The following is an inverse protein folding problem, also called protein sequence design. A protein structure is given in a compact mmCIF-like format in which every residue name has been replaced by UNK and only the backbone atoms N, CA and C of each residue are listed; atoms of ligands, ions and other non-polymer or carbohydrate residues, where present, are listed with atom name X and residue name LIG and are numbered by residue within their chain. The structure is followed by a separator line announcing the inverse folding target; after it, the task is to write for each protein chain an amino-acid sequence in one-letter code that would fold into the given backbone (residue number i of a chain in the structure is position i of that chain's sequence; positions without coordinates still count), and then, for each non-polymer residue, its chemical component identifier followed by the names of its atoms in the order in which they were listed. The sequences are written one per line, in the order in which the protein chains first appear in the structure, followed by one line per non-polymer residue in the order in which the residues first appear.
data_IF_311810529507
#
_entry.id   IF_311810529507
#
_cell.length_a   1.000
_cell.length_b   1.000
_cell.length_c   1.000
_cell.angle_alpha   90.00
_cell.angle_beta   90.00
_cell.angle_gamma   90.00
#
_symmetry.space_group_name_H-M   'P 1'
#
loop_
_entity.id
_entity.type
_entity.pdbx_description
1 polymer ?
#
# COMPACT_ATOMS: atom_id res chain seq x y z
N UNK A 1 88.73 48.82 5.17
CA UNK A 1 87.55 48.34 4.15
C UNK A 1 86.29 48.18 5.28
N UNK A 2 85.23 48.73 4.98
CA UNK A 2 84.37 48.79 5.82
C UNK A 2 84.08 46.90 5.56
N UNK A 3 83.29 46.53 6.70
CA UNK A 3 82.86 45.27 7.01
C UNK A 3 81.52 44.68 6.37
N UNK A 4 81.45 44.77 5.15
CA UNK A 4 80.60 44.56 4.15
C UNK A 4 79.61 43.26 4.95
N UNK A 5 79.82 42.32 5.54
CA UNK A 5 79.68 41.26 6.41
C UNK A 5 78.82 41.86 7.37
N UNK A 6 78.74 42.88 8.18
CA UNK A 6 77.98 43.29 8.72
C UNK A 6 76.59 43.70 8.27
N UNK A 7 76.57 44.37 7.57
CA UNK A 7 75.47 44.70 6.60
C UNK A 7 74.95 43.58 5.64
N UNK A 8 75.25 42.75 5.40
CA UNK A 8 74.39 41.21 4.92
C UNK A 8 74.29 40.15 5.84
N UNK A 9 74.64 40.35 7.44
CA UNK A 9 74.65 39.16 8.26
C UNK A 9 72.65 38.91 8.45
N UNK A 10 72.04 39.80 8.40
CA UNK A 10 70.84 39.43 8.84
C UNK A 10 69.60 39.00 7.94
N UNK A 11 70.23 39.15 6.15
CA UNK A 11 69.52 38.87 5.33
C UNK A 11 69.83 37.97 4.21
N UNK A 12 71.03 37.42 4.42
CA UNK A 12 71.85 36.16 3.32
C UNK A 12 71.87 37.04 2.17
N UNK A 13 71.73 38.75 2.20
CA UNK A 13 72.29 39.09 0.99
C UNK A 13 73.60 39.39 0.60
N UNK A 14 74.24 39.74 -0.44
CA UNK A 14 75.56 39.73 -1.08
C UNK A 14 75.30 40.86 -1.94
N UNK A 15 76.63 41.79 -0.81
CA UNK A 15 77.41 42.78 -1.54
C UNK A 15 78.47 43.06 -1.92
N UNK A 16 78.50 43.95 -3.24
CA UNK A 16 79.58 44.07 -3.68
C UNK A 16 79.57 45.37 -4.02
N UNK A 17 80.74 46.12 -3.88
CA UNK A 17 80.95 47.35 -4.12
C UNK A 17 82.49 47.45 -5.51
N UNK A 18 81.81 48.06 -6.28
CA UNK A 18 82.65 48.18 -7.48
C UNK A 18 83.33 49.35 -8.18
N UNK A 19 84.20 49.79 -8.61
CA UNK A 19 85.28 51.02 -9.19
C UNK A 19 83.90 50.80 -10.54
N UNK A 20 84.16 52.49 -11.04
CA UNK A 20 83.57 53.05 -12.59
C UNK A 20 84.40 52.10 -13.72
N UNK A 21 85.17 51.55 -13.39
CA UNK A 21 85.91 50.18 -14.54
C UNK A 21 85.15 48.53 -14.42
N UNK A 22 84.26 48.04 -13.72
CA UNK A 22 83.80 47.50 -13.21
C UNK A 22 85.05 46.78 -12.31
N UNK A 23 86.08 47.13 -11.97
CA UNK A 23 86.91 46.49 -10.85
C UNK A 23 86.03 46.31 -9.32
N UNK A 24 86.40 44.84 -8.84
CA UNK A 24 85.67 44.56 -7.46
C UNK A 24 86.41 45.63 -6.68
N UNK A 25 85.93 46.47 -5.57
CA UNK A 25 87.03 46.80 -4.50
C UNK A 25 86.54 46.39 -2.96
N UNK A 26 85.42 45.90 -2.87
CA UNK A 26 84.87 44.85 -1.49
C UNK A 26 83.70 44.18 -2.15
N UNK A 27 83.73 43.29 -1.36
CA UNK A 27 82.58 42.01 -1.26
C UNK A 27 82.58 41.35 -0.32
N UNK A 28 81.49 40.50 -0.13
CA UNK A 28 80.98 39.60 1.42
C UNK A 28 81.52 38.55 0.95
N UNK A 29 82.08 37.60 1.55
CA UNK A 29 82.82 36.53 1.91
C UNK A 29 82.09 35.56 1.24
N UNK A 30 80.80 35.30 0.94
CA UNK A 30 79.54 34.24 0.53
C UNK A 30 79.73 35.12 -1.44
N UNK A 31 80.31 36.04 -1.46
CA UNK A 31 79.93 36.24 -2.81
C UNK A 31 79.73 35.26 -3.72
N UNK A 32 78.89 34.86 -4.85
CA UNK A 32 78.98 34.08 -6.15
C UNK A 32 79.70 35.17 -7.32
N UNK A 33 79.91 34.42 -8.15
CA UNK A 33 80.58 35.30 -9.13
C UNK A 33 79.18 35.66 -10.16
N UNK A 34 78.47 37.39 -9.72
CA UNK A 34 77.93 37.27 -10.56
C UNK A 34 78.08 38.16 -12.21
N UNK A 35 79.58 37.72 -12.56
CA UNK A 35 79.84 38.40 -13.69
C UNK A 35 80.54 39.79 -13.58
N UNK A 36 81.19 40.26 -14.92
CA UNK A 36 81.79 41.65 -14.86
C UNK A 36 80.48 42.42 -15.01
N UNK A 37 80.28 43.46 -14.70
CA UNK A 37 78.88 44.22 -14.63
C UNK A 37 79.48 45.65 -15.51
N UNK A 38 78.94 46.01 -16.38
CA UNK A 38 78.42 46.96 -17.31
C UNK A 38 78.25 48.05 -16.60
N UNK A 39 79.13 49.46 -15.82
CA UNK A 39 79.06 50.19 -15.09
C UNK A 39 77.88 51.18 -15.15
N UNK A 40 76.78 51.46 -16.56
CA UNK A 40 76.11 52.56 -16.98
C UNK A 40 74.92 52.31 -16.66
N UNK A 41 74.04 51.63 -15.60
CA UNK A 41 72.56 51.51 -15.88
C UNK A 41 72.03 51.08 -14.16
N UNK A 42 71.26 52.00 -13.67
CA UNK A 42 70.75 51.50 -12.59
C UNK A 42 69.51 50.46 -13.20
N UNK A 43 69.91 48.93 -13.09
CA UNK A 43 69.20 47.86 -13.47
C UNK A 43 69.10 46.97 -12.45
N UNK A 44 67.68 46.06 -12.57
CA UNK A 44 67.61 44.93 -11.45
C UNK A 44 68.06 43.80 -12.87
N UNK A 45 68.76 42.96 -11.97
CA UNK A 45 69.27 41.47 -13.31
C UNK A 45 68.82 40.31 -12.33
N UNK A 46 68.18 39.30 -13.21
CA UNK A 46 68.77 38.10 -12.55
C UNK A 46 69.54 37.68 -13.24
N UNK A 47 71.02 37.11 -12.08
CA UNK A 47 71.99 35.97 -12.57
C UNK A 47 72.69 35.06 -11.67
N UNK A 48 72.22 33.97 -11.87
CA UNK A 48 72.26 32.70 -11.76
C UNK A 48 71.60 32.82 -10.15
N UNK A 49 70.46 32.73 -9.66
CA UNK A 49 69.41 32.47 -9.04
C UNK A 49 68.92 33.83 -8.09
N UNK A 50 70.41 35.14 -8.29
CA UNK A 50 70.13 35.95 -7.35
C UNK A 50 69.71 36.87 -7.88
N UNK A 51 68.20 37.93 -7.48
CA UNK A 51 68.27 39.05 -7.86
C UNK A 51 69.06 40.07 -7.42
N UNK A 52 69.63 40.46 -9.08
CA UNK A 52 71.08 41.73 -8.53
C UNK A 52 70.32 43.07 -8.77
N UNK A 53 70.45 44.22 -7.77
CA UNK A 53 70.08 45.69 -8.12
C UNK A 53 71.28 45.97 -8.02
N UNK A 54 71.84 46.91 -9.10
CA UNK A 54 72.97 47.76 -9.33
C UNK A 54 72.50 49.40 -9.25
N UNK A 55 73.21 50.13 -8.38
CA UNK A 55 72.96 51.41 -7.97
C UNK A 55 74.63 51.88 -8.06
N UNK A 56 74.41 52.93 -9.07
CA UNK A 56 75.67 54.04 -9.32
C UNK A 56 75.22 55.14 -7.36
N UNK A 57 76.55 55.31 -6.78
CA UNK A 57 76.62 56.34 -5.66
C UNK A 57 78.30 56.89 -5.72
N UNK A 58 78.04 57.36 -4.98
CA UNK A 58 79.89 58.43 -4.66
C UNK A 58 79.60 58.21 -2.93
N UNK A 59 80.57 57.47 -2.92
CA UNK A 59 81.86 57.51 -1.02
C UNK A 59 82.01 58.73 -1.39
N UNK A 60 81.94 59.17 0.62
CA UNK A 60 83.18 60.10 0.67
C UNK A 60 83.93 59.25 1.97
N UNK A 61 84.77 59.82 1.85
CA UNK A 61 86.26 59.10 2.91
C UNK A 61 85.91 60.27 4.13
N UNK A 62 85.75 59.92 5.36
CA UNK A 62 85.16 60.40 6.85
C UNK A 62 85.92 61.70 6.62
N UNK A 63 87.08 61.82 5.76
CA UNK A 63 87.74 63.24 6.20
C UNK A 63 87.27 64.28 4.75
N UNK A 64 86.30 63.94 4.42
CA UNK A 64 85.23 64.80 2.95
C UNK A 64 86.23 64.88 2.09
N UNK A 65 87.95 64.32 1.64
CA UNK A 65 89.19 65.17 0.91
C UNK A 65 88.41 64.26 -0.19
N UNK A 66 87.79 63.28 -0.56
CA UNK A 66 88.15 62.26 -1.54
C UNK A 66 86.53 61.80 -1.94
N UNK A 67 86.13 62.37 -3.19
CA UNK A 67 84.78 61.30 -3.59
C UNK A 67 85.28 60.60 -4.67
N UNK A 68 84.59 59.21 -4.59
CA UNK A 68 84.72 58.24 -5.46
C UNK A 68 83.49 57.95 -6.10
N UNK A 69 83.36 57.70 -7.07
CA UNK A 69 81.67 56.73 -7.62
C UNK A 69 82.15 55.60 -7.41
N UNK A 70 81.34 55.08 -7.05
CA UNK A 70 81.01 53.47 -7.38
C UNK A 70 79.85 52.96 -7.59
N UNK A 71 79.62 51.70 -7.75
CA UNK A 71 78.50 50.90 -8.44
C UNK A 71 78.25 49.86 -7.35
N UNK A 72 77.46 50.23 -6.34
CA UNK A 72 76.96 49.20 -5.16
C UNK A 72 75.80 47.89 -5.83
N UNK A 73 76.27 46.46 -5.90
CA UNK A 73 75.37 45.62 -6.36
C UNK A 73 74.95 44.77 -4.85
N UNK A 74 73.91 44.83 -4.50
CA UNK A 74 72.99 44.08 -3.77
C UNK A 74 72.75 42.89 -4.35
N UNK A 75 72.57 41.59 -4.12
CA UNK A 75 72.20 40.02 -4.67
C UNK A 75 71.64 39.84 -3.35
N UNK A 76 70.17 39.26 -4.05
CA UNK A 76 69.53 38.38 -2.77
C UNK A 76 68.95 37.17 -3.55
N UNK A 77 69.47 35.95 -3.32
CA UNK A 77 68.88 34.82 -3.69
C UNK A 77 67.18 34.60 -3.89
N UNK A 78 66.79 34.15 -4.98
CA UNK A 78 64.97 34.26 -5.53
C UNK A 78 64.34 32.93 -4.91
N UNK A 79 65.34 31.95 -4.62
CA UNK A 79 65.09 30.37 -3.79
C UNK A 79 64.58 30.67 -2.30
N UNK A 80 64.66 31.79 -2.38
CA UNK A 80 64.07 31.72 -0.65
C UNK A 80 62.55 31.96 -0.58
N UNK A 81 62.78 33.01 -1.52
CA UNK A 81 61.29 33.73 -1.46
C UNK A 81 60.46 32.59 -2.19
N UNK A 82 60.62 31.89 -3.23
CA UNK A 82 59.96 31.03 -3.86
C UNK A 82 59.46 29.64 -2.93
N UNK A 83 60.59 29.26 -2.21
CA UNK A 83 60.73 28.45 -1.02
C UNK A 83 59.01 28.70 -0.10
N UNK A 84 58.99 30.21 0.48
CA UNK A 84 58.58 30.33 1.47
C UNK A 84 56.99 30.86 0.85
N UNK A 85 56.77 30.91 -0.44
CA UNK A 85 55.73 31.06 -1.32
C UNK A 85 54.72 29.73 -1.52
N UNK A 86 55.89 28.51 -1.90
CA UNK A 86 55.65 27.31 -1.74
C UNK A 86 55.12 26.53 -0.70
N UNK A 87 55.37 26.85 0.53
CA UNK A 87 54.86 26.54 1.68
C UNK A 87 53.68 27.26 2.35
N UNK A 88 53.61 28.11 2.20
CA UNK A 88 52.12 29.01 2.31
C UNK A 88 51.23 28.54 0.98
N UNK A 89 51.43 28.27 -0.12
CA UNK A 89 50.91 27.68 -1.00
C UNK A 89 49.72 26.18 -0.68
N UNK A 90 51.24 25.41 -0.10
CA UNK A 90 50.57 23.75 0.26
C UNK A 90 49.67 24.27 1.39
N UNK A 91 50.27 25.31 2.35
CA UNK A 91 49.65 25.41 3.92
C UNK A 91 47.87 25.84 3.20
N UNK A 92 47.80 26.61 2.65
CA UNK A 92 46.69 27.18 1.94
C UNK A 92 45.55 26.15 1.43
N UNK A 93 46.42 25.39 0.62
CA UNK A 93 46.06 24.48 -0.28
C UNK A 93 45.09 22.92 0.54
N UNK A 94 46.33 22.67 1.52
CA UNK A 94 46.00 21.77 2.61
C UNK A 94 44.68 22.41 3.44
N UNK A 95 44.63 23.81 3.74
CA UNK A 95 43.69 23.81 5.06
C UNK A 95 42.18 24.20 4.24
N UNK A 96 42.38 24.70 2.85
CA UNK A 96 41.06 24.48 2.22
C UNK A 96 40.55 23.20 2.07
N UNK A 97 41.15 22.39 1.53
CA UNK A 97 40.99 20.83 1.14
C UNK A 97 40.81 20.44 2.33
N UNK A 98 41.29 20.35 3.33
CA UNK A 98 41.14 19.82 5.08
C UNK A 98 39.87 20.16 5.83
N UNK A 99 39.64 21.41 5.47
CA UNK A 99 38.28 22.25 5.87
C UNK A 99 37.31 21.47 4.98
N UNK A 100 37.12 21.19 3.62
CA UNK A 100 36.04 21.73 3.21
C UNK A 100 35.31 19.40 3.32
N UNK A 101 36.73 18.81 3.44
CA UNK A 101 36.30 17.36 3.90
C UNK A 101 35.95 16.92 5.03
N UNK A 102 35.87 18.06 6.35
CA UNK A 102 35.66 17.77 7.41
C UNK A 102 34.44 18.75 7.00
N UNK A 103 34.05 19.47 6.74
CA UNK A 103 32.68 20.09 6.43
C UNK A 103 31.78 19.25 5.44
N UNK A 104 32.45 18.49 4.89
CA UNK A 104 31.58 17.45 4.36
C UNK A 104 31.30 16.04 5.14
N UNK A 105 32.25 15.76 5.76
CA UNK A 105 31.95 14.39 6.42
C UNK A 105 30.73 15.27 7.77
N UNK A 106 30.96 16.21 8.02
CA UNK A 106 29.98 16.97 9.21
C UNK A 106 28.44 16.76 8.66
N UNK A 107 28.92 17.48 7.25
CA UNK A 107 27.34 17.42 7.00
C UNK A 107 27.00 16.32 6.79
N UNK A 108 27.68 15.41 5.94
CA UNK A 108 27.11 14.06 5.64
C UNK A 108 26.48 13.31 7.06
N UNK A 109 27.31 13.17 8.50
CA UNK A 109 26.85 12.63 9.73
C UNK A 109 25.97 13.11 10.01
N UNK A 110 25.50 14.73 10.40
CA UNK A 110 24.20 15.50 10.67
C UNK A 110 22.99 14.66 9.48
N UNK A 111 23.09 14.92 8.37
CA UNK A 111 22.21 14.51 7.44
C UNK A 111 21.65 13.36 7.86
N UNK A 112 22.88 12.14 8.02
CA UNK A 112 22.29 10.96 7.85
C UNK A 112 21.50 10.77 9.49
N UNK A 113 22.55 11.52 10.67
CA UNK A 113 21.39 11.28 11.88
C UNK A 113 20.30 11.91 11.97
N UNK A 114 19.78 13.19 11.15
CA UNK A 114 18.44 13.60 11.21
C UNK A 114 17.29 13.21 10.18
N UNK A 115 17.85 12.08 9.38
CA UNK A 115 17.17 10.99 8.79
C UNK A 115 16.69 10.05 8.97
N UNK A 116 17.59 9.83 9.93
CA UNK A 116 17.06 8.07 11.10
C UNK A 116 16.11 7.86 11.18
N UNK A 117 15.35 8.52 12.07
CA UNK A 117 14.11 8.58 12.43
C UNK A 117 12.61 8.32 11.54
N UNK A 118 12.77 9.67 10.71
CA UNK A 118 12.07 9.54 9.39
C UNK A 118 11.77 8.03 8.51
N UNK A 119 13.11 7.64 8.61
CA UNK A 119 13.28 5.88 7.86
C UNK A 119 12.47 5.01 8.70
N UNK A 120 12.74 5.35 10.27
CA UNK A 120 12.06 4.22 10.92
C UNK A 120 10.76 4.26 11.31
N UNK A 121 10.23 5.52 11.10
CA UNK A 121 9.10 5.92 11.24
C UNK A 121 8.22 5.08 9.52
N UNK A 122 9.05 5.19 8.46
CA UNK A 122 8.40 4.78 7.15
C UNK A 122 8.95 3.74 6.74
N UNK A 123 9.70 2.86 7.50
CA UNK A 123 9.64 1.20 7.54
C UNK A 123 8.60 1.19 8.57
N UNK A 124 8.40 1.35 9.95
CA UNK A 124 7.24 0.66 10.58
C UNK A 124 6.35 0.87 10.04
N UNK A 125 5.72 2.50 9.67
CA UNK A 125 4.11 2.30 8.70
C UNK A 125 4.30 1.42 7.69
N UNK A 126 4.84 1.31 7.27
CA UNK A 126 5.24 0.56 5.91
C UNK A 126 5.01 -1.04 6.50
N UNK A 127 5.52 -1.50 7.58
CA UNK A 127 5.29 -3.15 8.23
C UNK A 127 3.62 -3.45 8.35
N UNK A 128 3.28 -2.10 9.15
CA UNK A 128 2.26 -2.31 9.31
C UNK A 128 0.65 -2.31 8.69
N UNK A 129 1.32 -1.30 7.12
CA UNK A 129 0.54 -1.27 6.75
C UNK A 129 0.62 -3.03 5.55
N UNK A 130 1.35 -3.29 5.70
CA UNK A 130 2.42 -5.03 5.00
C UNK A 130 1.40 -6.26 6.25
N UNK A 131 1.54 -5.89 7.20
CA UNK A 131 0.95 -7.11 8.68
C UNK A 131 -0.83 -6.88 8.59
N UNK A 132 -1.14 -5.31 8.61
CA UNK A 132 -2.52 -5.01 9.16
C UNK A 132 -2.04 -5.13 10.88
N UNK A 133 -1.42 -5.20 10.93
CA UNK A 133 -0.97 -5.27 12.49
C UNK A 133 -1.60 -4.21 13.53
N UNK A 134 -2.45 -3.84 14.30
CA UNK A 134 -2.69 -2.88 14.78
C UNK A 134 -1.91 -2.49 16.34
N UNK A 135 -1.46 -3.85 16.42
CA UNK A 135 -0.75 -3.63 17.87
C UNK A 135 0.56 -3.08 18.09
N UNK A 136 1.32 -3.32 16.45
CA UNK A 136 2.29 -2.45 16.46
C UNK A 136 2.62 -0.55 16.85
N UNK A 137 3.56 -0.79 17.54
CA UNK A 137 3.57 1.12 18.16
C UNK A 137 4.70 1.71 17.16
N UNK A 138 4.25 2.86 17.04
CA UNK A 138 5.22 4.33 16.33
C UNK A 138 6.30 4.28 17.23
N UNK A 139 7.09 3.95 16.69
CA UNK A 139 8.97 4.52 17.88
C UNK A 139 8.89 5.96 17.72
N UNK A 140 8.66 6.51 19.10
CA UNK A 140 8.70 7.96 19.60
C UNK A 140 10.62 8.41 19.63
N UNK A 141 10.49 9.80 18.58
CA UNK A 141 12.03 9.75 18.64
C UNK A 141 12.33 10.64 19.82
N UNK A 142 13.54 10.72 20.59
CA UNK A 142 13.35 11.03 21.70
C UNK A 142 13.58 12.60 21.12
N UNK A 143 14.02 13.24 20.33
CA UNK A 143 13.89 14.62 19.99
C UNK A 143 12.50 15.11 20.41
N UNK A 144 12.51 16.74 20.97
CA UNK A 144 11.25 17.53 20.85
C UNK A 144 11.26 18.53 19.34
N UNK A 145 11.43 17.67 18.36
CA UNK A 145 10.90 18.57 16.88
C UNK A 145 9.73 18.07 16.17
N UNK A 146 9.75 18.53 14.75
CA UNK A 146 8.46 18.36 14.07
C UNK A 146 8.48 17.14 13.68
N UNK A 147 9.57 16.29 13.68
CA UNK A 147 9.63 14.58 13.56
C UNK A 147 9.14 14.02 14.64
N UNK A 148 8.91 14.15 16.28
CA UNK A 148 8.28 13.69 16.71
C UNK A 148 6.61 14.33 16.93
N UNK A 149 6.27 15.23 16.72
CA UNK A 149 5.10 15.98 16.69
C UNK A 149 4.27 15.22 15.90
N UNK A 150 5.26 14.91 14.63
CA UNK A 150 4.81 13.88 13.32
C UNK A 150 4.54 12.08 13.88
N UNK A 151 5.56 11.51 14.37
CA UNK A 151 4.76 10.35 15.07
C UNK A 151 4.21 10.18 16.22
N UNK A 152 4.07 11.12 16.81
CA UNK A 152 2.82 11.62 17.90
C UNK A 152 1.60 11.42 17.10
N UNK A 153 1.23 12.44 16.51
CA UNK A 153 0.05 12.39 15.22
C UNK A 153 -0.68 11.26 14.83
N UNK A 154 1.20 10.38 14.22
CA UNK A 154 0.82 9.35 13.21
C UNK A 154 0.27 7.77 14.25
N UNK A 155 0.81 7.91 15.47
CA UNK A 155 0.64 7.25 16.96
C UNK A 155 -0.67 7.03 17.01
N UNK A 156 -1.12 8.80 17.39
CA UNK A 156 -2.39 8.76 17.83
C UNK A 156 -3.97 8.07 16.29
N UNK A 157 -3.28 8.59 15.34
CA UNK A 157 -4.04 7.81 14.28
C UNK A 157 -4.09 6.66 13.64
N UNK A 158 -3.50 5.81 14.39
CA UNK A 158 -3.21 4.67 14.19
C UNK A 158 -3.99 3.72 15.58
N UNK A 159 -4.15 4.51 16.30
CA UNK A 159 -4.72 4.27 17.42
C UNK A 159 -6.51 4.43 17.45
N UNK A 160 -6.97 5.33 16.97
CA UNK A 160 -8.12 6.01 16.72
C UNK A 160 -8.72 4.78 15.23
N UNK A 161 -7.55 4.44 14.86
CA UNK A 161 -8.05 3.35 13.57
C UNK A 161 -8.20 1.68 14.46
N UNK A 162 -7.35 1.56 15.14
CA UNK A 162 -7.58 0.33 16.23
C UNK A 162 -8.88 0.41 16.75
N UNK A 163 -9.23 1.37 17.31
CA UNK A 163 -9.99 1.48 17.71
C UNK A 163 -11.49 1.70 17.39
N UNK A 164 -11.66 2.09 16.15
CA UNK A 164 -12.96 1.99 15.20
C UNK A 164 -12.67 0.82 15.01
N UNK A 165 -11.62 -0.14 14.31
CA UNK A 165 -11.91 -1.27 13.59
C UNK A 165 -12.55 -2.47 14.86
N UNK A 166 -11.98 -2.22 16.23
CA UNK A 166 -12.57 -3.12 17.12
C UNK A 166 -13.60 -2.86 17.49
N UNK A 167 -14.77 -2.01 17.55
CA UNK A 167 -15.93 -1.54 17.83
C UNK A 167 -16.59 -1.86 16.26
N UNK A 168 -16.37 -1.91 15.18
CA UNK A 168 -17.33 -2.89 14.41
C UNK A 168 -16.93 -4.06 13.97
N UNK A 169 -15.71 -4.50 14.40
CA UNK A 169 -15.74 -5.86 14.83
C UNK A 169 -16.85 -6.68 15.31
N UNK A 170 -16.53 -5.78 17.12
CA UNK A 170 -17.39 -5.75 17.95
C UNK A 170 -18.94 -5.54 17.56
N UNK A 171 -19.37 -4.42 16.94
CA UNK A 171 -20.65 -4.41 16.19
C UNK A 171 -21.24 -5.49 15.26
N UNK A 172 -20.17 -6.16 14.60
CA UNK A 172 -20.53 -7.12 13.77
C UNK A 172 -21.02 -8.32 14.46
N UNK A 173 -20.18 -8.57 15.32
CA UNK A 173 -20.33 -9.96 16.31
C UNK A 173 -21.55 -9.82 16.97
N UNK A 174 -22.37 -8.89 17.58
CA UNK A 174 -23.46 -8.58 18.43
C UNK A 174 -24.61 -8.45 17.41
N UNK A 175 -24.52 -7.98 16.25
CA UNK A 175 -25.20 -8.18 15.24
C UNK A 175 -25.58 -9.66 14.66
N UNK A 176 -24.61 -10.72 14.67
CA UNK A 176 -24.80 -11.76 14.15
C UNK A 176 -25.52 -12.68 15.69
N UNK A 177 -24.49 -11.94 16.92
CA UNK A 177 -25.48 -12.93 18.13
C UNK A 177 -27.21 -12.59 18.13
N UNK A 178 -27.56 -11.49 17.90
CA UNK A 178 -29.07 -10.85 18.04
C UNK A 178 -29.41 -11.80 16.95
N UNK A 179 -29.01 -11.72 15.55
CA UNK A 179 -29.60 -12.86 14.37
C UNK A 179 -29.99 -13.98 14.58
N UNK A 180 -29.24 -14.66 15.44
CA UNK A 180 -29.08 -15.99 16.01
C UNK A 180 -30.11 -15.94 16.68
N UNK A 181 -29.52 -15.43 18.11
CA UNK A 181 -31.05 -15.44 19.01
C UNK A 181 -32.37 -15.42 18.89
N UNK A 182 -32.42 -14.20 17.58
CA UNK A 182 -34.19 -13.84 16.87
C UNK A 182 -34.56 -14.87 16.18
N UNK A 183 -33.47 -15.54 15.75
CA UNK A 183 -33.92 -17.07 14.75
C UNK A 183 -34.77 -17.87 15.98
N UNK A 184 -34.00 -18.26 17.16
CA UNK A 184 -34.99 -18.95 17.86
C UNK A 184 -35.43 -18.47 18.56
N UNK A 185 -35.99 -17.72 18.84
CA UNK A 185 -37.19 -16.85 19.37
C UNK A 185 -38.25 -17.22 18.65
N UNK A 186 -38.10 -16.43 17.70
CA UNK A 186 -39.30 -16.22 16.81
C UNK A 186 -39.85 -17.74 16.23
N UNK A 187 -38.89 -18.95 15.82
CA UNK A 187 -39.01 -20.24 15.59
C UNK A 187 -39.93 -20.70 16.30
N UNK A 188 -39.67 -21.24 17.77
CA UNK A 188 -40.25 -21.75 18.59
C UNK A 188 -42.09 -21.41 18.59
N UNK A 189 -42.67 -19.81 19.17
CA UNK A 189 -43.90 -19.59 18.99
C UNK A 189 -44.41 -19.73 17.43
N UNK A 190 -44.01 -19.81 16.41
CA UNK A 190 -44.47 -19.68 15.19
C UNK A 190 -44.78 -21.57 14.93
N UNK A 191 -43.56 -22.79 15.61
CA UNK A 191 -44.00 -23.88 15.19
C UNK A 191 -45.41 -24.01 16.33
N UNK A 192 -45.39 -23.55 17.37
CA UNK A 192 -46.48 -24.00 18.14
C UNK A 192 -47.89 -23.37 17.93
N UNK A 193 -47.78 -22.37 17.10
CA UNK A 193 -49.13 -21.66 16.46
C UNK A 193 -49.48 -22.66 14.86
N UNK A 194 -48.41 -23.05 14.55
CA UNK A 194 -48.74 -23.62 13.00
C UNK A 194 -49.23 -25.28 13.90
N UNK A 195 -48.64 -26.12 14.95
CA UNK A 195 -49.25 -27.15 15.47
C UNK A 195 -50.86 -27.11 15.87
N UNK A 196 -51.02 -25.81 16.42
CA UNK A 196 -52.32 -25.45 17.00
C UNK A 196 -53.52 -25.26 16.25
N UNK A 197 -52.81 -24.71 14.81
CA UNK A 197 -54.04 -24.58 13.22
C UNK A 197 -53.98 -25.74 12.49
N UNK A 198 -53.01 -26.52 12.51
CA UNK A 198 -53.25 -27.93 12.19
C UNK A 198 -54.01 -28.59 12.45
N UNK A 199 -54.01 -28.82 14.35
CA UNK A 199 -55.38 -29.97 15.22
C UNK A 199 -56.30 -29.00 14.90
N UNK A 200 -56.69 -27.63 14.62
CA UNK A 200 -57.49 -27.32 14.63
C UNK A 200 -58.21 -27.56 13.12
N UNK A 201 -57.99 -27.57 12.25
CA UNK A 201 -57.86 -27.49 10.60
C UNK A 201 -58.10 -29.28 10.63
N UNK A 202 -58.02 -30.24 11.30
CA UNK A 202 -58.43 -31.24 10.85
C UNK A 202 -59.70 -31.79 11.69
N UNK A 203 -60.10 -31.11 12.76
CA UNK A 203 -61.22 -31.35 13.75
C UNK A 203 -62.29 -29.66 13.43
N UNK A 204 -61.87 -29.13 12.52
CA UNK A 204 -62.90 -28.03 11.82
C UNK A 204 -63.62 -28.48 10.76
N UNK A 205 -65.08 -28.35 11.01
CA UNK A 205 -65.81 -28.42 9.31
C UNK A 205 -66.47 -27.14 8.69
N UNK A 206 -66.53 -26.81 8.05
CA UNK A 206 -67.20 -25.82 7.11
C UNK A 206 -66.86 -24.25 7.11
N UNK A 207 -67.22 -23.53 7.30
CA UNK A 207 -66.68 -21.54 7.25
C UNK A 207 -65.85 -21.83 8.85
N UNK A 208 -65.66 -22.92 9.33
CA UNK A 208 -64.28 -22.63 10.45
C UNK A 208 -63.44 -23.10 10.09
N UNK A 209 -63.59 -24.53 9.34
CA UNK A 209 -62.13 -24.92 8.36
C UNK A 209 -61.60 -24.42 7.58
N UNK A 210 -62.44 -23.78 6.95
CA UNK A 210 -61.71 -22.44 6.04
C UNK A 210 -61.07 -21.30 6.45
N UNK A 211 -61.52 -21.41 7.58
CA UNK A 211 -60.85 -19.91 8.66
C UNK A 211 -59.66 -20.15 9.31
N UNK A 212 -59.47 -21.75 9.83
CA UNK A 212 -58.43 -22.11 10.39
C UNK A 212 -57.41 -22.67 9.18
N UNK A 213 -57.73 -23.21 7.95
CA UNK A 213 -56.84 -23.84 7.16
C UNK A 213 -56.59 -22.09 5.73
N UNK A 214 -57.01 -20.77 6.18
CA UNK A 214 -56.68 -19.60 5.43
C UNK A 214 -55.91 -19.37 7.09
N UNK A 215 -55.76 -19.48 7.97
CA UNK A 215 -54.54 -18.94 9.15
C UNK A 215 -53.53 -19.85 9.03
N UNK A 216 -53.56 -20.83 8.61
CA UNK A 216 -52.50 -22.01 8.67
C UNK A 216 -51.67 -21.58 7.23
N UNK A 217 -52.39 -21.33 5.95
CA UNK A 217 -51.35 -21.42 5.26
C UNK A 217 -50.71 -19.39 5.80
N UNK A 218 -51.39 -18.64 6.00
CA UNK A 218 -50.51 -17.32 6.37
C UNK A 218 -49.40 -17.81 7.19
N UNK A 219 -49.77 -18.46 8.17
CA UNK A 219 -48.61 -18.88 9.74
C UNK A 219 -47.33 -19.82 8.65
N UNK A 220 -47.64 -20.68 8.03
CA UNK A 220 -46.84 -21.38 7.35
C UNK A 220 -45.88 -19.93 6.67
N UNK A 221 -46.54 -19.31 5.67
CA UNK A 221 -46.16 -17.70 5.05
C UNK A 221 -45.07 -17.09 5.59
N UNK A 222 -45.42 -16.92 7.19
CA UNK A 222 -44.64 -15.86 8.18
C UNK A 222 -43.82 -16.62 8.30
N UNK A 223 -44.02 -18.49 8.94
CA UNK A 223 -42.61 -18.81 8.79
C UNK A 223 -41.39 -19.03 8.08
N UNK A 224 -42.13 -18.94 6.81
CA UNK A 224 -40.93 -18.64 5.53
C UNK A 224 -40.29 -17.88 5.64
N UNK A 225 -41.16 -16.48 5.44
CA UNK A 225 -40.90 -15.13 5.35
C UNK A 225 -39.25 -15.03 6.14
N UNK A 226 -39.98 -15.52 7.93
CA UNK A 226 -38.72 -15.24 8.93
C UNK A 226 -37.64 -15.57 8.42
N UNK A 227 -37.89 -17.34 8.28
CA UNK A 227 -36.22 -17.80 7.70
C UNK A 227 -35.60 -17.40 6.78
N UNK A 228 -36.46 -16.79 5.89
CA UNK A 228 -35.57 -16.21 4.79
C UNK A 228 -35.05 -14.74 5.37
N UNK A 229 -35.35 -14.02 5.73
CA UNK A 229 -34.79 -12.74 6.39
C UNK A 229 -33.71 -13.23 7.23
N UNK A 230 -33.99 -14.13 8.08
CA UNK A 230 -33.07 -14.72 9.32
C UNK A 230 -31.62 -15.01 8.27
N UNK A 231 -31.90 -16.03 7.17
CA UNK A 231 -30.84 -16.56 6.24
C UNK A 231 -30.12 -15.32 5.94
N UNK A 232 -30.64 -14.68 5.08
CA UNK A 232 -29.92 -13.35 4.53
C UNK A 232 -29.41 -12.00 5.38
N UNK A 233 -29.80 -12.01 6.60
CA UNK A 233 -29.24 -11.76 7.82
C UNK A 233 -27.92 -12.38 8.49
N UNK A 234 -28.06 -14.17 8.37
CA UNK A 234 -26.59 -14.56 8.45
C UNK A 234 -25.52 -14.36 7.45
N UNK A 235 -26.15 -14.19 5.68
CA UNK A 235 -24.81 -14.26 4.99
C UNK A 235 -24.47 -12.86 4.93
N UNK A 236 -25.61 -11.32 5.44
CA UNK A 236 -24.52 -10.83 5.45
C UNK A 236 -23.59 -9.97 6.29
N UNK A 237 -24.13 -11.42 7.94
CA UNK A 237 -22.90 -11.39 9.40
C UNK A 237 -21.38 -11.98 8.58
N UNK A 238 -21.53 -12.51 7.22
CA UNK A 238 -20.40 -13.96 7.04
C UNK A 238 -20.14 -14.41 7.63
N UNK A 239 -21.34 -15.37 8.76
CA UNK A 239 -21.14 -16.92 9.24
C UNK A 239 -21.01 -17.49 8.33
N UNK A 240 -20.19 -18.12 7.71
CA UNK A 240 -19.91 -19.57 7.34
C UNK A 240 -21.02 -20.71 8.20
N UNK A 241 -21.62 -21.58 7.90
CA UNK A 241 -22.06 -22.25 8.78
C UNK A 241 -21.58 -23.58 8.48
N UNK A 242 -21.09 -24.38 8.83
CA UNK A 242 -20.30 -25.62 9.06
C UNK A 242 -19.93 -26.21 7.75
N UNK A 243 -19.58 -26.47 6.70
CA UNK A 243 -19.28 -27.00 5.46
C UNK A 243 -18.50 -28.13 6.02
N UNK A 244 -19.35 -29.28 5.20
CA UNK A 244 -19.08 -30.38 4.86
C UNK A 244 -19.07 -31.16 3.87
N UNK A 245 -18.19 -32.06 3.20
CA UNK A 245 -18.40 -32.84 1.74
C UNK A 245 -19.86 -33.05 1.77
N UNK A 246 -20.43 -32.93 0.39
CA UNK A 246 -21.75 -33.49 0.59
C UNK A 246 -21.89 -33.47 -1.00
N UNK A 247 -22.81 -35.02 -1.41
CA UNK A 247 -23.42 -34.46 -2.66
C UNK A 247 -24.58 -33.62 -2.86
N UNK A 248 -23.93 -32.18 -4.21
CA UNK A 248 -25.12 -31.62 -4.96
C UNK A 248 -26.24 -32.30 -5.19
N UNK A 249 -25.85 -33.20 -6.15
CA UNK A 249 -26.69 -34.24 -6.74
C UNK A 249 -27.94 -34.57 -6.53
N UNK A 250 -27.41 -35.13 -5.10
CA UNK A 250 -28.63 -35.98 -4.06
C UNK A 250 -29.78 -34.43 -3.05
N UNK A 251 -28.85 -33.52 -3.07
CA UNK A 251 -29.54 -32.85 -2.46
C UNK A 251 -30.86 -31.72 -3.10
N UNK A 252 -30.68 -32.01 -4.55
CA UNK A 252 -31.23 -31.20 -5.61
C UNK A 252 -32.58 -32.26 -6.17
N UNK A 253 -31.94 -33.49 -5.97
CA UNK A 253 -33.05 -34.49 -6.27
C UNK A 253 -34.18 -34.23 -4.79
N UNK A 254 -33.63 -34.15 -3.55
CA UNK A 254 -34.50 -34.23 -2.68
C UNK A 254 -35.37 -32.86 -2.35
N UNK A 255 -35.03 -31.50 -2.77
CA UNK A 255 -35.55 -30.41 -2.90
C UNK A 255 -36.37 -30.56 -4.27
N UNK A 256 -36.19 -31.33 -5.41
CA UNK A 256 -37.09 -31.45 -6.23
C UNK A 256 -38.47 -32.18 -5.74
N UNK A 257 -37.85 -33.89 -5.05
CA UNK A 257 -39.09 -34.58 -4.73
C UNK A 257 -40.43 -33.77 -3.20
N UNK A 258 -39.91 -32.53 -3.08
CA UNK A 258 -40.51 -31.51 -1.55
C UNK A 258 -41.44 -31.01 -3.13
N UNK A 259 -41.18 -30.73 -4.33
CA UNK A 259 -42.26 -30.13 -4.91
C UNK A 259 -42.77 -30.75 -5.97
N UNK A 260 -42.85 -31.67 -5.81
CA UNK A 260 -43.54 -32.88 -7.19
C UNK A 260 -45.11 -32.61 -6.39
N UNK A 261 -45.61 -32.51 -5.26
CA UNK A 261 -47.10 -32.11 -5.25
C UNK A 261 -47.46 -30.75 -5.70
N UNK A 262 -46.55 -29.56 -5.55
CA UNK A 262 -46.93 -28.40 -5.84
C UNK A 262 -46.63 -27.59 -7.12
N UNK A 263 -45.78 -28.70 -8.00
CA UNK A 263 -46.04 -28.54 -9.44
C UNK A 263 -46.95 -28.59 -10.23
N UNK A 264 -48.06 -28.18 -10.06
CA UNK A 264 -49.20 -28.65 -10.25
C UNK A 264 -49.24 -28.17 -11.76
N UNK A 265 -49.60 -29.13 -13.03
CA UNK A 265 -49.14 -29.05 -14.37
C UNK A 265 -47.83 -28.30 -14.92
N UNK A 266 -46.67 -28.78 -14.21
CA UNK A 266 -45.26 -28.54 -15.00
C UNK A 266 -44.50 -29.70 -15.16
N UNK A 267 -43.85 -29.83 -15.93
CA UNK A 267 -42.96 -31.50 -15.72
C UNK A 267 -41.53 -30.81 -15.55
N UNK A 268 -41.29 -31.47 -13.79
CA UNK A 268 -39.88 -31.42 -13.26
C UNK A 268 -39.27 -32.96 -14.08
N UNK A 269 -37.69 -32.09 -14.57
CA UNK A 269 -36.90 -32.71 -15.34
C UNK A 269 -35.90 -32.77 -14.39
N UNK A 270 -35.10 -34.18 -13.72
CA UNK A 270 -33.70 -34.32 -12.75
C UNK A 270 -32.46 -34.82 -13.63
N UNK A 271 -32.02 -34.32 -13.90
CA UNK A 271 -30.20 -34.92 -14.27
C UNK A 271 -29.26 -34.40 -13.51
N UNK A 272 -29.08 -35.06 -12.55
CA UNK A 272 -28.27 -34.88 -11.33
C UNK A 272 -27.51 -35.90 -11.46
N UNK A 273 -26.32 -35.93 -11.11
CA UNK A 273 -25.22 -36.73 -11.34
C UNK A 273 -24.05 -36.47 -10.24
N UNK A 274 -23.89 -37.42 -9.47
CA UNK A 274 -23.01 -37.10 -8.25
C UNK A 274 -21.95 -36.36 -8.30
N UNK A 275 -21.79 -34.97 -7.02
CA UNK A 275 -20.77 -34.41 -7.59
C UNK A 275 -20.80 -33.43 -6.38
N UNK A 276 -19.80 -33.75 -5.64
CA UNK A 276 -19.24 -33.41 -4.33
C UNK A 276 -18.83 -31.92 -4.11
N UNK A 277 -19.32 -31.48 -3.25
CA UNK A 277 -18.84 -29.52 -2.57
C UNK A 277 -19.20 -29.70 -1.18
N UNK A 278 -18.27 -28.94 -0.68
CA UNK A 278 -17.98 -28.21 0.52
C UNK A 278 -19.39 -27.64 0.83
N UNK A 279 -20.16 -27.18 1.95
CA UNK A 279 -21.19 -26.53 2.21
C UNK A 279 -22.16 -27.22 3.52
N UNK A 280 -23.21 -26.15 3.33
CA UNK A 280 -24.68 -26.59 4.34
C UNK A 280 -25.27 -27.39 3.60
N UNK A 281 -26.02 -28.34 4.12
CA UNK A 281 -27.00 -29.36 3.62
C UNK A 281 -27.79 -28.18 3.84
N UNK A 282 -28.74 -27.51 4.64
CA UNK A 282 -29.85 -26.93 4.48
C UNK A 282 -29.87 -25.66 3.45
N UNK A 283 -28.54 -24.91 3.75
CA UNK A 283 -28.62 -23.87 2.80
C UNK A 283 -28.84 -24.54 0.91
N UNK A 284 -27.65 -25.62 0.92
CA UNK A 284 -27.56 -25.89 -0.85
C UNK A 284 -29.03 -26.39 -1.25
N UNK A 285 -29.76 -26.81 -0.27
CA UNK A 285 -31.29 -27.61 -0.25
C UNK A 285 -32.49 -26.28 -0.23
N UNK A 286 -31.93 -25.20 0.30
CA UNK A 286 -32.73 -24.14 0.17
C UNK A 286 -32.85 -23.44 -0.82
N UNK A 287 -31.12 -23.43 -1.28
CA UNK A 287 -30.80 -23.10 -2.67
C UNK A 287 -31.41 -23.36 -4.09
N UNK A 288 -31.15 -24.53 -3.85
CA UNK A 288 -32.08 -25.68 -5.24
C UNK A 288 -33.68 -25.35 -5.38
N UNK A 289 -34.28 -25.28 -4.08
CA UNK A 289 -35.91 -25.28 -3.91
C UNK A 289 -36.23 -23.71 -4.46
N UNK A 290 -35.50 -23.03 -3.98
CA UNK A 290 -35.66 -21.30 -4.37
C UNK A 290 -35.25 -21.22 -5.82
N UNK A 291 -34.73 -22.13 -6.67
CA UNK A 291 -34.50 -21.86 -8.22
C UNK A 291 -35.60 -22.59 -8.90
N UNK A 292 -35.88 -23.83 -8.37
CA UNK A 292 -37.08 -24.33 -8.93
C UNK A 292 -38.12 -24.08 -8.93
N UNK A 293 -38.60 -23.68 -7.53
CA UNK A 293 -39.85 -22.87 -7.24
C UNK A 293 -40.22 -21.71 -7.62
N UNK A 294 -38.81 -20.57 -8.21
CA UNK A 294 -39.09 -20.04 -8.91
C UNK A 294 -39.40 -19.76 -10.21
N UNK A 295 -38.96 -21.08 -10.86
CA UNK A 295 -39.07 -21.76 -12.47
C UNK A 295 -40.71 -22.12 -12.47
N UNK A 296 -41.11 -23.38 -11.64
CA UNK A 296 -42.76 -23.27 -11.39
C UNK A 296 -43.43 -21.83 -11.37
N UNK A 297 -43.24 -20.69 -10.17
CA UNK A 297 -44.30 -19.82 -10.56
C UNK A 297 -44.15 -19.14 -11.20
N UNK A 298 -43.24 -18.48 -11.67
CA UNK A 298 -43.21 -17.45 -13.13
C UNK A 298 -43.70 -17.94 -13.97
N UNK A 299 -43.74 -19.42 -14.25
CA UNK A 299 -43.82 -20.04 -16.17
C UNK A 299 -45.46 -20.04 -16.13
N UNK A 300 -46.22 -20.60 -17.02
CA UNK A 300 -47.55 -20.70 -16.95
C UNK A 300 -47.76 -22.68 -16.94
N UNK A 301 -48.76 -23.20 -16.24
CA UNK A 301 -48.98 -24.50 -16.61
C UNK A 301 -48.67 -25.11 -17.90
N UNK A 302 -47.86 -26.58 -18.16
CA UNK A 302 -47.58 -27.03 -19.42
C UNK A 302 -45.79 -26.80 -19.60
N UNK A 303 -45.08 -25.82 -18.56
CA UNK A 303 -44.02 -25.55 -18.50
C UNK A 303 -42.74 -26.77 -18.70
N UNK A 304 -41.77 -27.21 -19.31
CA UNK A 304 -41.19 -27.67 -18.66
C UNK A 304 -39.90 -27.21 -17.64
N UNK A 305 -39.65 -27.64 -16.75
CA UNK A 305 -38.67 -27.09 -15.69
C UNK A 305 -37.21 -28.17 -15.59
N UNK A 306 -36.15 -27.76 -16.15
CA UNK A 306 -34.56 -28.99 -15.94
C UNK A 306 -33.80 -28.33 -15.03
N UNK A 307 -33.82 -29.50 -14.11
CA UNK A 307 -32.63 -29.30 -13.10
C UNK A 307 -31.60 -30.08 -13.62
N UNK A 308 -30.38 -29.51 -13.33
CA UNK A 308 -28.81 -30.07 -13.96
C UNK A 308 -27.62 -29.86 -12.92
N UNK A 309 -27.09 -31.19 -12.32
CA UNK A 309 -25.91 -31.16 -11.63
C UNK A 309 -25.00 -31.98 -12.42
N UNK A 310 -23.95 -31.15 -12.81
CA UNK A 310 -22.51 -31.31 -13.81
C UNK A 310 -21.23 -31.41 -13.32
N UNK A 311 -20.44 -31.78 -13.36
CA UNK A 311 -19.05 -31.72 -13.04
C UNK A 311 -18.20 -31.24 -14.24
N UNK A 312 -17.47 -30.22 -14.46
CA UNK A 312 -16.97 -29.60 -15.65
C UNK A 312 -16.00 -29.06 -14.91
N UNK A 313 -14.45 -29.25 -15.89
CA UNK A 313 -13.48 -28.60 -15.44
C UNK A 313 -13.05 -28.34 -14.23
N UNK A 314 -12.93 -28.86 -12.87
CA UNK A 314 -12.99 -28.75 -11.97
C UNK A 314 -13.92 -27.65 -10.46
N UNK A 315 -15.07 -27.66 -11.30
CA UNK A 315 -16.07 -27.40 -10.78
C UNK A 315 -17.29 -28.03 -10.93
N UNK A 316 -18.53 -27.33 -9.82
CA UNK A 316 -19.49 -28.48 -9.50
C UNK A 316 -20.76 -27.36 -10.51
N UNK A 317 -21.36 -27.50 -10.94
CA UNK A 317 -22.39 -26.77 -11.52
C UNK A 317 -23.75 -26.92 -11.60
N UNK A 318 -24.88 -26.32 -11.12
CA UNK A 318 -26.19 -26.78 -11.12
C UNK A 318 -26.92 -25.45 -11.81
N UNK A 319 -27.57 -26.47 -13.06
CA UNK A 319 -28.17 -25.76 -13.86
C UNK A 319 -30.00 -25.50 -13.67
N UNK A 320 -30.40 -24.06 -13.05
CA UNK A 320 -32.22 -24.60 -13.81
C UNK A 320 -32.40 -23.66 -15.05
N UNK A 321 -33.46 -24.84 -15.48
CA UNK A 321 -34.30 -23.63 -16.28
C UNK A 321 -35.51 -23.86 -17.27
N UNK A 322 -36.14 -23.12 -17.35
CA UNK A 322 -36.94 -23.63 -17.87
C UNK A 322 -37.92 -23.16 -19.45
N UNK A 323 -38.51 -23.66 -19.86
CA UNK A 323 -39.05 -23.21 -21.14
C UNK A 323 -40.24 -22.07 -20.75
N UNK A 324 -40.32 -21.62 -20.57
CA UNK A 324 -41.67 -20.00 -20.07
C UNK A 324 -41.21 -18.62 -21.03
N UNK A 325 -41.88 -17.98 -20.65
CA UNK A 325 -41.86 -16.40 -21.38
C UNK A 325 -40.34 -16.06 -20.63
N UNK A 326 -39.54 -16.00 -20.00
CA UNK A 326 -38.37 -15.89 -19.90
C UNK A 326 -38.20 -14.85 -19.11
N UNK A 327 -37.17 -13.69 -18.72
CA UNK A 327 -37.04 -12.62 -18.03
C UNK A 327 -37.12 -11.12 -19.00
N UNK A 328 -37.55 -10.60 -18.59
CA UNK A 328 -37.70 -8.90 -19.13
C UNK A 328 -36.66 -8.77 -19.10
N UNK A 329 -35.76 -7.84 -19.70
CA UNK A 329 -34.95 -7.54 -19.72
C UNK A 329 -34.64 -5.93 -19.26
N UNK A 330 -35.31 -5.64 -18.83
CA UNK A 330 -34.89 -4.39 -17.43
C UNK A 330 -35.18 -5.00 -15.99
N UNK A 331 -35.17 -6.55 -15.92
CA UNK A 331 -35.34 -7.00 -14.52
C UNK A 331 -34.40 -7.63 -14.48
N UNK A 332 -33.13 -8.22 -15.74
CA UNK A 332 -32.39 -8.96 -15.62
C UNK A 332 -31.03 -8.74 -14.98
N UNK A 333 -31.05 -7.48 -14.88
CA UNK A 333 -29.83 -6.92 -13.66
C UNK A 333 -30.18 -7.27 -12.30
N UNK A 334 -31.38 -6.69 -11.82
CA UNK A 334 -31.60 -6.40 -10.21
C UNK A 334 -32.36 -7.60 -10.12
N UNK A 335 -32.76 -9.00 -10.99
CA UNK A 335 -33.34 -10.22 -10.31
C UNK A 335 -32.76 -10.25 -9.01
N UNK A 336 -31.27 -10.08 -8.92
CA UNK A 336 -30.45 -10.76 -7.68
C UNK A 336 -30.95 -9.91 -6.29
N UNK A 337 -31.77 -8.58 -6.64
CA UNK A 337 -31.74 -7.75 -5.38
C UNK A 337 -32.78 -7.99 -4.80
N UNK A 338 -32.80 -7.74 -2.81
CA UNK A 338 -33.79 -8.00 -2.22
C UNK A 338 -35.25 -7.49 -2.79
N UNK A 339 -36.79 -8.29 -2.84
CA UNK A 339 -37.80 -7.54 -2.94
C UNK A 339 -37.99 -6.70 -4.18
N UNK A 340 -37.27 -7.38 -5.19
CA UNK A 340 -37.59 -7.21 -6.65
C UNK A 340 -38.21 -8.53 -7.08
N UNK A 341 -39.71 -7.84 -8.03
CA UNK A 341 -40.82 -8.66 -8.30
C UNK A 341 -40.98 -7.81 -10.03
N UNK A 342 -41.73 -8.54 -10.69
CA UNK A 342 -42.10 -8.61 -11.96
C UNK A 342 -43.56 -7.53 -11.83
N UNK A 343 -43.87 -7.10 -12.48
CA UNK A 343 -45.22 -6.46 -13.33
C UNK A 343 -46.62 -7.50 -13.31
N UNK A 344 -46.70 -7.96 -12.67
CA UNK A 344 -48.00 -8.59 -12.78
C UNK A 344 -48.11 -9.96 -11.56
N UNK A 345 -47.03 -9.88 -10.89
CA UNK A 345 -46.63 -10.99 -9.64
C UNK A 345 -47.88 -10.55 -8.40
N UNK A 346 -48.91 -11.17 -8.84
CA UNK A 346 -49.84 -11.44 -7.41
C UNK A 346 -50.02 -12.27 -6.56
N UNK A 347 -48.92 -13.13 -6.63
CA UNK A 347 -48.97 -14.28 -6.12
C UNK A 347 -48.41 -15.08 -4.67
N UNK A 348 -48.37 -14.08 -3.85
CA UNK A 348 -47.66 -14.15 -2.93
C UNK A 348 -46.10 -14.19 -2.43
N UNK A 349 -45.18 -14.11 -3.05
CA UNK A 349 -44.09 -14.10 -3.06
C UNK A 349 -43.45 -12.61 -2.68
N UNK A 350 -42.48 -12.78 -1.90
CA UNK A 350 -42.26 -11.52 -1.02
C UNK A 350 -40.62 -11.26 -1.93
N UNK A 351 -40.21 -11.55 -3.42
CA UNK A 351 -39.02 -11.47 -4.29
C UNK A 351 -37.38 -11.43 -2.95
N UNK A 352 -37.92 -12.15 -2.19
CA UNK A 352 -36.44 -12.66 -1.56
C UNK A 352 -35.70 -14.26 -2.04
N UNK A 353 -36.23 -14.96 -3.43
CA UNK A 353 -35.97 -16.18 -3.16
C UNK A 353 -34.34 -16.08 -3.99
N UNK A 354 -34.53 -15.45 -5.32
CA UNK A 354 -33.50 -14.73 -5.61
C UNK A 354 -32.43 -14.38 -5.00
N UNK A 355 -32.79 -13.59 -4.15
CA UNK A 355 -31.08 -12.41 -3.66
C UNK A 355 -30.96 -13.70 -2.24
N UNK A 356 -31.44 -15.20 -1.93
CA UNK A 356 -30.99 -16.00 -1.16
C UNK A 356 -30.46 -17.05 -1.58
N UNK A 357 -30.85 -17.05 -3.37
CA UNK A 357 -29.93 -18.17 -3.84
C UNK A 357 -28.35 -17.77 -4.18
N UNK A 358 -28.34 -15.96 -4.55
CA UNK A 358 -27.30 -15.06 -4.25
C UNK A 358 -26.24 -15.30 -3.07
N UNK A 359 -27.06 -14.87 -2.07
CA UNK A 359 -26.83 -15.11 -0.65
C UNK A 359 -26.10 -16.59 -0.25
N UNK A 360 -26.55 -17.49 -0.71
CA UNK A 360 -26.31 -18.81 -0.59
C UNK A 360 -25.03 -19.08 -1.21
N UNK A 361 -24.87 -18.67 -2.72
CA UNK A 361 -23.78 -18.77 -3.70
C UNK A 361 -22.71 -18.20 -3.08
N UNK A 362 -22.67 -17.00 -2.44
CA UNK A 362 -21.89 -16.57 -2.23
C UNK A 362 -20.98 -16.90 -0.93
N UNK A 363 -21.87 -17.29 -0.01
CA UNK A 363 -21.14 -18.33 1.27
C UNK A 363 -20.92 -19.76 0.95
N UNK A 364 -20.88 -19.92 0.58
CA UNK A 364 -20.19 -21.20 -0.49
C UNK A 364 -19.23 -20.82 -1.67
N UNK A 365 -18.57 -19.63 -1.51
CA UNK A 365 -17.68 -19.34 -2.56
C UNK A 365 -17.74 -19.72 -3.98
N UNK A 366 -19.37 -19.60 -4.47
CA UNK A 366 -20.28 -19.94 -5.68
C UNK A 366 -20.24 -18.66 -6.21
N UNK A 367 -20.49 -18.95 -7.50
CA UNK A 367 -21.36 -17.23 -8.25
C UNK A 367 -22.64 -18.34 -8.92
N UNK A 368 -23.76 -17.02 -8.85
CA UNK A 368 -24.87 -16.81 -9.91
C UNK A 368 -24.79 -16.15 -10.59
N UNK A 369 -25.71 -17.19 -11.89
CA UNK A 369 -25.47 -16.24 -12.93
C UNK A 369 -26.58 -16.68 -13.96
N UNK A 370 -27.68 -15.37 -14.45
CA UNK A 370 -28.98 -15.81 -15.29
C UNK A 370 -27.70 -16.07 -16.74
N UNK A 371 -27.68 -17.11 -17.60
CA UNK A 371 -27.57 -17.89 -18.01
C UNK A 371 -27.91 -17.15 -19.30
N UNK A 372 -27.42 -16.99 -20.95
CA UNK A 372 -27.73 -16.73 -22.20
C UNK A 372 -29.19 -17.85 -22.81
N UNK A 373 -30.17 -17.46 -22.77
CA UNK A 373 -31.53 -17.77 -23.25
C UNK A 373 -31.46 -16.95 -24.50
N UNK A 374 -31.93 -18.02 -26.00
CA UNK A 374 -32.55 -17.23 -26.66
C UNK A 374 -33.73 -17.19 -26.36
N UNK A 375 -34.36 -16.14 -27.13
CA UNK A 375 -35.90 -15.97 -27.43
C UNK A 375 -36.59 -17.09 -28.01
N UNK A 376 -37.56 -17.54 -26.77
CA UNK A 376 -38.25 -18.46 -26.74
C UNK A 376 -37.63 -19.47 -25.55
N UNK A 377 -36.49 -19.77 -25.32
CA UNK A 377 -35.90 -21.03 -23.72
C UNK A 377 -35.71 -20.59 -22.74
N UNK A 378 -37.36 -19.63 -22.06
CA UNK A 378 -37.15 -19.23 -20.95
C UNK A 378 -35.97 -18.78 -20.41
N UNK A 379 -36.18 -19.13 -19.02
CA UNK A 379 -35.19 -18.51 -18.21
C UNK A 379 -33.71 -19.75 -17.43
N UNK A 380 -32.65 -19.27 -17.56
CA UNK A 380 -31.58 -20.45 -17.23
C UNK A 380 -30.84 -19.64 -16.21
N UNK A 381 -31.00 -20.27 -14.96
CA UNK A 381 -30.13 -19.82 -14.05
C UNK A 381 -28.87 -21.11 -13.81
N UNK A 382 -27.64 -20.85 -13.68
CA UNK A 382 -26.55 -21.03 -13.37
C UNK A 382 -25.30 -20.91 -11.80
N UNK A 383 -25.41 -22.08 -10.96
CA UNK A 383 -24.61 -21.53 -10.12
C UNK A 383 -22.94 -22.54 -10.14
N UNK A 384 -22.21 -21.85 -9.78
CA UNK A 384 -20.97 -22.54 -10.50
C UNK A 384 -19.96 -22.33 -8.89
N UNK A 385 -19.95 -23.67 -8.36
CA UNK A 385 -19.26 -24.02 -7.15
C UNK A 385 -18.12 -24.64 -7.42
N UNK A 386 -16.63 -24.17 -6.86
CA UNK A 386 -15.37 -24.64 -6.70
C UNK A 386 -15.95 -26.53 -6.46
N UNK A 387 -14.99 -26.91 -6.99
CA UNK A 387 -14.47 -28.61 -6.15
C UNK A 387 -14.16 -28.63 -5.18
N UNK A 388 -14.36 -29.45 -5.03
CA UNK A 388 -13.79 -30.34 -3.29
C UNK A 388 -12.62 -30.49 -3.61
#
# INVERSE_FOLDING_TARGET
HPNLNVYAGSTHAVIRILDTDGTILAHTDSAPNLGRTIPFVDRTRFIQGYRVETRRTVLQTPDHSVRVAVVIQYARRVSDLENTVHKVRFFLIFGVVGGTLLALAGGLWLAKRAMQPIAALTQTTRHIAETRDPTLRVPQPKTEDEVAELARTLDEMLRALADSRSESEAALVRQRQFVADASHELRTPLTSILANLELLADVLDGERAEAANSALRSSRRMRRLVADLLLLARADASREAPHEPMDLGQVVVEAAAELGPVADGHELDISAKPAMVDGSRDDLHRLALNLMENAIKHTPPGTHVHAAVEQSNGHVVLTVSDDGPGIPGELRERIFERFTRGDGDHGGSFGLGLSIVRAVAESHAATVALGPAAPGDGARFVVTFPAS
#
